data_IF_620670251977
#
_entry.id   IF_620670251977
#
_cell.length_a   1.000
_cell.length_b   1.000
_cell.length_c   1.000
_cell.angle_alpha   90.00
_cell.angle_beta   90.00
_cell.angle_gamma   90.00
#
_symmetry.space_group_name_H-M   'P 1'
#
loop_
_entity.id
_entity.type
_entity.pdbx_description
1 polymer ?
#
# COMPACT_ATOMS: atom_id res chain seq x y z
N UNK A 1 18.06 -12.90 17.01
CA UNK A 1 17.23 -12.87 16.34
C UNK A 1 15.79 -13.42 16.76
N UNK A 2 14.84 -12.64 16.97
CA UNK A 2 13.54 -13.29 17.78
C UNK A 2 12.55 -13.50 16.25
N UNK A 3 11.86 -14.45 16.31
CA UNK A 3 10.07 -14.77 15.39
C UNK A 3 9.26 -13.85 16.15
N UNK A 4 8.60 -12.95 15.06
CA UNK A 4 7.53 -12.32 15.26
C UNK A 4 5.99 -12.22 14.78
N UNK A 5 6.22 -13.21 13.94
CA UNK A 5 5.31 -13.79 12.92
C UNK A 5 5.47 -14.54 11.74
N UNK A 6 4.27 -14.26 11.08
CA UNK A 6 4.31 -14.64 9.60
C UNK A 6 3.57 -13.90 8.31
N UNK A 7 4.29 -13.96 7.11
CA UNK A 7 3.31 -12.75 6.31
C UNK A 7 1.99 -13.38 6.03
N UNK A 8 0.98 -12.69 6.68
CA UNK A 8 0.04 -12.91 6.31
C UNK A 8 -0.70 -13.26 5.02
N UNK A 9 -0.50 -12.31 4.62
CA UNK A 9 -0.80 -11.66 2.91
C UNK A 9 0.51 -10.61 2.61
N UNK A 10 0.49 -10.86 0.86
CA UNK A 10 1.12 -10.09 0.22
C UNK A 10 0.80 -9.02 -1.02
N UNK A 11 0.80 -7.85 -1.06
CA UNK A 11 -0.07 -6.58 -1.99
C UNK A 11 1.40 -5.83 -2.68
N UNK A 12 0.56 -5.98 -4.07
CA UNK A 12 1.39 -4.61 -5.02
C UNK A 12 0.29 -3.58 -5.45
N UNK A 13 0.66 -2.08 -5.45
CA UNK A 13 -0.68 -1.27 -6.04
C UNK A 13 0.40 -0.58 -7.23
N UNK A 14 0.28 -1.33 -8.34
CA UNK A 14 1.00 -0.94 -9.47
C UNK A 14 0.83 0.67 -10.03
N UNK A 15 -0.41 0.96 -9.41
CA UNK A 15 -0.99 2.67 -9.76
C UNK A 15 -0.80 3.50 -8.83
N UNK A 16 -0.57 4.58 -8.39
CA UNK A 16 -0.26 5.00 -7.08
C UNK A 16 -2.36 5.90 -7.15
N UNK A 17 -2.75 5.19 -6.10
CA UNK A 17 -4.62 5.26 -5.51
C UNK A 17 -5.15 4.64 -6.03
N UNK A 18 -4.74 3.40 -6.71
CA UNK A 18 -6.04 2.70 -7.08
C UNK A 18 -5.93 1.31 -6.60
N UNK A 19 -6.48 0.46 -6.90
CA UNK A 19 -6.48 -1.28 -5.90
C UNK A 19 -5.69 -1.79 -5.90
N UNK A 20 -5.50 -2.27 -4.79
CA UNK A 20 -4.22 -3.68 -4.77
C UNK A 20 -4.41 -4.55 -5.55
N UNK A 21 -3.32 -5.53 -5.63
CA UNK A 21 -3.21 -6.68 -6.33
C UNK A 21 -2.44 -7.57 -5.56
N UNK A 22 -3.59 -8.71 -5.31
CA UNK A 22 -2.95 -9.84 -4.55
C UNK A 22 -1.69 -10.55 -4.95
N UNK A 23 -0.50 -11.00 -4.08
CA UNK A 23 0.63 -11.78 -4.62
C UNK A 23 0.60 -13.01 -4.13
N UNK A 24 0.79 -14.12 -4.51
CA UNK A 24 0.99 -15.89 -4.29
C UNK A 24 2.64 -15.41 -3.76
N UNK A 25 3.22 -14.42 -4.45
CA UNK A 25 5.09 -14.42 -4.41
C UNK A 25 4.94 -12.78 -5.07
N UNK A 26 6.06 -12.32 -4.38
CA UNK A 26 6.26 -11.24 -3.90
C UNK A 26 7.49 -11.09 -4.40
N UNK A 27 8.19 -10.59 -5.50
CA UNK A 27 9.29 -9.86 -5.69
C UNK A 27 9.39 -9.06 -5.31
N UNK A 28 11.41 -8.81 -4.49
CA UNK A 28 11.91 -7.94 -3.85
C UNK A 28 12.55 -7.61 -4.61
N UNK A 29 13.21 -6.23 -4.80
CA UNK A 29 14.20 -5.53 -5.39
C UNK A 29 14.44 -4.53 -4.22
N UNK A 30 15.54 -3.68 -4.67
CA UNK A 30 15.89 -2.88 -3.91
C UNK A 30 15.50 -1.23 -4.09
N UNK A 31 14.31 -1.51 -4.84
CA UNK A 31 13.29 -0.10 -5.06
C UNK A 31 11.86 -0.39 -4.67
N UNK A 32 12.24 -1.72 -3.43
CA UNK A 32 10.45 -2.29 -2.90
C UNK A 32 9.80 -3.91 -3.89
N UNK A 33 8.92 -3.51 -3.50
CA UNK A 33 8.22 -4.68 -4.23
C UNK A 33 7.70 -4.64 -5.71
N UNK A 34 8.13 -5.65 -6.65
CA UNK A 34 8.45 -5.15 -8.06
C UNK A 34 7.21 -4.43 -8.79
N UNK A 35 7.36 -3.20 -9.21
CA UNK A 35 5.95 -2.88 -9.96
C UNK A 35 5.24 -1.56 -8.96
N UNK A 36 5.27 -2.11 -7.55
CA UNK A 36 4.78 -0.92 -6.81
C UNK A 36 4.51 0.07 -7.37
N UNK A 37 3.15 1.11 -7.37
CA UNK A 37 3.58 2.34 -7.59
C UNK A 37 4.40 2.74 -8.11
N UNK A 38 4.48 2.07 -9.65
CA UNK A 38 5.29 2.49 -10.64
C UNK A 38 4.33 3.27 -11.65
N UNK A 39 3.27 3.65 -11.45
CA UNK A 39 2.09 4.71 -11.97
C UNK A 39 1.82 5.51 -11.03
N UNK A 40 1.64 6.70 -11.73
CA UNK A 40 0.60 7.67 -11.09
C UNK A 40 0.06 8.95 -12.36
N UNK A 41 -1.00 9.07 -11.80
CA UNK A 41 -1.28 10.24 -12.36
C UNK A 41 -1.62 11.66 -11.83
N UNK A 42 -0.67 12.56 -12.75
CA UNK A 42 -0.81 14.08 -12.47
C UNK A 42 -1.72 14.47 -13.07
N UNK A 43 -2.08 16.07 -11.65
CA UNK A 43 -2.81 16.93 -12.12
C UNK A 43 -2.00 18.19 -13.03
N UNK A 44 -2.16 18.45 -13.85
CA UNK A 44 -1.70 19.59 -15.23
C UNK A 44 -2.00 20.58 -13.80
N UNK A 45 -0.98 21.76 -13.79
CA UNK A 45 -1.07 22.91 -13.28
C UNK A 45 -1.12 22.91 -12.03
N UNK A 46 -1.55 21.98 -11.06
CA UNK A 46 -1.08 21.79 -9.63
C UNK A 46 -0.30 22.10 -9.17
N UNK A 47 -0.42 23.20 -8.11
CA UNK A 47 1.20 24.00 -7.65
C UNK A 47 1.66 23.09 -6.36
N UNK A 48 0.74 22.17 -6.14
CA UNK A 48 0.97 21.66 -4.81
C UNK A 48 3.16 20.82 -5.49
N UNK A 49 3.62 20.51 -4.00
CA UNK A 49 4.59 19.63 -4.52
C UNK A 49 4.13 17.94 -4.49
N UNK A 50 2.53 17.97 -3.97
CA UNK A 50 2.54 16.80 -4.67
C UNK A 50 1.11 16.56 -6.02
N UNK A 51 1.57 16.55 -6.67
CA UNK A 51 0.88 16.66 -8.14
C UNK A 51 -0.06 15.75 -8.02
N UNK A 52 0.12 14.31 -7.21
CA UNK A 52 -0.84 13.42 -7.79
C UNK A 52 -1.89 13.37 -7.59
N UNK A 53 -2.87 12.81 -8.72
CA UNK A 53 -4.32 12.86 -8.16
C UNK A 53 -4.62 11.38 -7.34
N UNK A 54 -5.11 11.65 -6.94
CA UNK A 54 -5.20 10.92 -5.52
C UNK A 54 -6.80 10.58 -5.44
N UNK A 55 -6.65 9.11 -4.21
CA UNK A 55 -8.26 8.97 -3.91
C UNK A 55 -8.84 9.98 -2.75
N UNK A 56 -8.26 10.58 -2.28
CA UNK A 56 -8.18 11.74 -1.55
C UNK A 56 -9.18 12.74 -2.04
N UNK A 57 -9.12 12.89 -3.33
CA UNK A 57 -9.49 13.95 -4.57
C UNK A 57 -10.36 13.02 -5.43
N UNK A 58 -10.40 12.12 -5.81
CA UNK A 58 -11.25 10.99 -6.41
C UNK A 58 -11.30 10.19 -5.88
N UNK A 59 -12.09 9.33 -5.29
CA UNK A 59 -12.44 7.90 -4.51
C UNK A 59 -12.39 7.15 -4.95
N UNK A 60 -13.23 7.50 -6.27
CA UNK A 60 -13.70 6.54 -7.92
C UNK A 60 -11.96 5.82 -8.17
N UNK A 61 -10.94 6.29 -8.15
CA UNK A 61 -9.81 5.39 -7.96
C UNK A 61 -9.40 4.12 -7.51
N UNK A 62 -9.89 3.93 -6.36
CA UNK A 62 -9.97 2.95 -5.48
C UNK A 62 -10.37 1.88 -6.03
N UNK A 63 -11.42 2.28 -6.66
CA UNK A 63 -12.34 1.13 -7.49
C UNK A 63 -11.64 0.38 -8.89
N UNK A 64 -10.71 1.20 -9.46
CA UNK A 64 -9.71 0.98 -10.71
C UNK A 64 -8.94 -0.53 -9.72
N UNK A 65 -9.24 -1.37 -11.10
CA UNK A 65 -8.33 -2.24 -10.40
C UNK A 65 -6.67 -2.69 -11.58
N UNK A 66 -5.46 -2.11 -11.42
CA UNK A 66 -4.59 -2.13 -12.27
C UNK A 66 -4.04 -3.78 -12.17
N UNK A 67 -4.00 -4.38 -13.03
CA UNK A 67 -3.31 -5.82 -12.72
C UNK A 67 -1.71 -5.79 -13.32
N UNK A 68 -0.81 -6.19 -13.32
CA UNK A 68 0.81 -6.04 -13.98
C UNK A 68 0.55 -7.43 -14.51
N UNK A 69 1.34 -7.37 -15.55
CA UNK A 69 1.41 -8.76 -16.35
C UNK A 69 3.21 -8.65 -16.95
N UNK A 70 4.10 -9.34 -16.91
CA UNK A 70 5.27 -9.29 -17.68
C UNK A 70 5.56 -9.68 -19.20
N UNK A 71 4.32 -10.46 -19.50
CA UNK A 71 4.50 -10.69 -20.65
C UNK A 71 3.09 -10.04 -21.37
N UNK A 72 3.21 -8.64 -21.35
CA UNK A 72 2.79 -8.06 -21.99
C UNK A 72 2.75 -6.18 -21.87
N UNK A 73 2.38 -5.68 -23.03
CA UNK A 73 3.03 -4.14 -23.14
C UNK A 73 1.72 -3.38 -24.09
N UNK A 74 1.60 -2.40 -22.84
CA UNK A 74 1.79 -1.70 -21.67
C UNK A 74 1.67 -3.52 -20.54
N UNK A 75 2.60 -2.95 -19.40
CA UNK A 75 2.43 -4.00 -18.72
C UNK A 75 1.49 -3.95 -17.45
N UNK A 76 0.72 -3.10 -17.30
CA UNK A 76 -0.58 -2.58 -16.80
C UNK A 76 -1.64 -2.42 -17.56
N UNK A 77 -2.84 -3.38 -17.21
CA UNK A 77 -4.13 -3.10 -17.85
C UNK A 77 -4.94 -2.83 -16.67
N UNK A 78 -5.72 -2.06 -16.66
CA UNK A 78 -6.46 -1.35 -15.62
C UNK A 78 -8.36 -1.55 -16.08
N UNK A 79 -8.87 -2.51 -15.11
CA UNK A 79 -10.47 -2.54 -14.84
C UNK A 79 -10.78 -1.30 -14.20
N UNK A 80 -11.62 -1.23 -15.06
CA UNK A 80 -12.55 0.30 -14.76
C UNK A 80 -13.81 -0.03 -13.84
N UNK A 81 -14.15 0.86 -12.55
CA UNK A 81 -15.45 0.09 -12.14
C UNK A 81 -16.94 -0.41 -13.07
N UNK A 82 -16.94 0.14 -14.72
CA UNK A 82 -17.43 0.13 -15.30
C UNK A 82 -17.29 -1.27 -15.96
N UNK A 83 -16.33 -2.13 -15.64
CA UNK A 83 -15.98 -3.30 -16.64
C UNK A 83 -14.78 -3.55 -17.25
N UNK A 84 -14.56 -2.11 -18.05
CA UNK A 84 -13.70 -1.94 -19.49
C UNK A 84 -12.30 -2.49 -18.73
N UNK A 85 -11.83 -3.28 -19.47
CA UNK A 85 -10.05 -3.21 -19.43
C UNK A 85 -9.01 -2.77 -20.61
N UNK A 86 -8.43 -1.51 -19.95
CA UNK A 86 -8.21 -0.51 -20.80
C UNK A 86 -6.26 0.09 -20.46
N UNK A 87 -5.72 -0.45 -21.57
CA UNK A 87 -4.01 -0.07 -21.03
C UNK A 87 -4.07 0.88 -20.02
N UNK A 88 -2.67 0.77 -19.25
CA UNK A 88 -2.29 2.26 -18.47
C UNK A 88 -2.21 3.30 -19.32
N UNK A 89 -1.51 3.50 -20.78
CA UNK A 89 -0.96 4.21 -21.68
C UNK A 89 -2.23 4.80 -22.51
N UNK A 90 -3.19 3.87 -22.50
CA UNK A 90 -4.23 4.90 -23.60
C UNK A 90 -4.99 6.01 -23.00
N UNK A 91 -5.23 7.01 -24.37
CA UNK A 91 -5.92 7.87 -24.11
C UNK A 91 -7.56 7.57 -23.61
N UNK A 92 -7.86 6.36 -23.72
CA UNK A 92 -9.37 6.18 -22.86
C UNK A 92 -9.80 5.95 -21.20
N UNK A 93 -8.47 5.37 -20.82
CA UNK A 93 -7.80 5.37 -19.21
C UNK A 93 -8.02 6.71 -18.75
N UNK A 94 -6.85 7.69 -19.31
CA UNK A 94 -6.28 9.21 -19.16
C UNK A 94 -8.05 9.98 -19.30
N UNK A 95 -8.84 9.80 -20.40
CA UNK A 95 -9.91 10.93 -20.52
C UNK A 95 -11.13 10.41 -19.45
N UNK A 96 -11.16 8.98 -19.56
CA UNK A 96 -12.33 8.33 -18.30
C UNK A 96 -11.66 9.53 -16.92
N UNK A 97 -10.44 9.13 -16.46
CA UNK A 97 -9.85 10.27 -15.38
C UNK A 97 -10.33 11.28 -15.31
N UNK A 98 -9.80 12.07 -16.52
CA UNK A 98 -9.72 13.48 -16.37
C UNK A 98 -11.55 14.09 -16.68
N UNK A 99 -12.35 13.38 -17.15
CA UNK A 99 -13.67 13.34 -16.60
C UNK A 99 -14.32 13.60 -15.13
N UNK A 100 -13.70 12.43 -15.16
CA UNK A 100 -14.20 12.19 -13.50
C UNK A 100 -13.73 13.05 -12.61
N UNK A 101 -11.99 13.39 -12.47
CA UNK A 101 -11.74 14.77 -11.95
C UNK A 101 -11.82 16.12 -12.39
N UNK A 102 -12.57 16.29 -13.35
CA UNK A 102 -12.80 17.89 -13.80
C UNK A 102 -11.68 18.47 -14.26
N UNK A 103 -10.37 18.12 -14.36
CA UNK A 103 -9.51 18.33 -14.98
C UNK A 103 -8.25 17.63 -16.00
N UNK A 104 -7.50 18.33 -16.83
CA UNK A 104 -6.21 17.60 -17.34
C UNK A 104 -5.38 16.71 -16.33
N UNK A 105 -5.32 15.17 -16.28
CA UNK A 105 -4.34 14.56 -16.08
C UNK A 105 -3.76 13.88 -17.07
N UNK A 106 -2.38 13.80 -17.11
CA UNK A 106 -1.61 12.83 -17.55
C UNK A 106 -0.84 11.80 -16.63
N UNK A 107 -0.69 10.58 -17.38
CA UNK A 107 0.48 9.08 -16.56
C UNK A 107 1.65 9.87 -16.04
N UNK A 108 2.18 9.56 -15.00
CA UNK A 108 3.64 9.56 -15.02
C UNK A 108 4.30 8.39 -14.56
N UNK A 109 4.89 7.80 -15.80
CA UNK A 109 5.61 6.34 -15.38
C UNK A 109 6.83 6.66 -14.21
N UNK A 110 6.81 5.98 -13.28
CA UNK A 110 8.27 6.38 -12.08
C UNK A 110 8.73 4.98 -11.47
N UNK A 111 10.05 4.57 -12.26
CA UNK A 111 10.45 3.29 -11.84
C UNK A 111 11.10 3.13 -10.81
N UNK A 112 11.25 4.05 -10.19
CA UNK A 112 11.10 4.04 -8.63
C UNK A 112 10.25 3.77 -7.71
N UNK A 113 9.71 3.98 -8.12
CA UNK A 113 7.59 4.24 -6.90
C UNK A 113 7.28 5.56 -6.73
N UNK A 114 6.61 6.12 -6.59
CA UNK A 114 5.70 7.04 -6.43
C UNK A 114 5.24 7.06 -5.18
N UNK A 115 6.20 6.76 -4.39
CA UNK A 115 5.62 6.20 -2.79
C UNK A 115 5.40 7.70 -2.09
N UNK A 116 5.14 7.55 -0.81
CA UNK A 116 5.05 8.84 0.10
C UNK A 116 6.12 8.94 1.07
N UNK A 117 6.53 8.06 1.86
CA UNK A 117 7.67 7.57 2.39
C UNK A 117 8.95 6.90 1.50
N UNK A 118 8.69 5.50 2.39
CA UNK A 118 9.03 4.69 1.65
C UNK A 118 8.73 3.57 0.87
N UNK A 119 9.71 2.71 0.39
CA UNK A 119 9.54 1.24 -0.80
C UNK A 119 8.53 0.31 -0.28
N UNK A 120 8.67 0.10 0.96
CA UNK A 120 8.14 -1.36 1.61
C UNK A 120 7.30 -0.72 2.82
N UNK A 121 6.30 -1.30 3.03
CA UNK A 121 4.99 -1.16 4.30
C UNK A 121 4.78 -2.52 4.97
N UNK A 122 4.53 -2.29 6.29
CA UNK A 122 4.24 -3.60 7.11
C UNK A 122 3.16 -2.87 8.11
N UNK A 123 2.27 -4.06 8.57
CA UNK A 123 1.18 -3.81 9.28
C UNK A 123 1.31 -5.00 9.86
N UNK A 124 0.52 -4.83 10.89
CA UNK A 124 0.13 -6.49 12.21
C UNK A 124 -1.37 -6.30 11.84
N UNK A 125 -2.04 -7.53 11.67
CA UNK A 125 -3.12 -8.03 11.69
C UNK A 125 -3.87 -8.15 12.73
N UNK A 126 -3.24 -8.38 13.94
CA UNK A 126 -3.71 -7.59 15.16
C UNK A 126 -4.53 -6.01 15.21
N UNK A 127 -3.24 -4.83 14.74
CA UNK A 127 -3.47 -3.88 14.86
C UNK A 127 -4.94 -3.46 13.89
N UNK A 128 -4.92 -4.00 12.74
CA UNK A 128 -6.12 -4.02 11.64
C UNK A 128 -7.56 -4.59 12.70
N UNK A 129 -7.16 -5.64 12.73
CA UNK A 129 -8.54 -6.51 14.08
C UNK A 129 -8.95 -5.10 15.04
N UNK A 130 -7.95 -4.34 15.87
CA UNK A 130 -7.76 -3.68 16.64
C UNK A 130 -9.11 -2.77 16.05
N UNK A 131 -7.67 -1.78 15.02
CA UNK A 131 -8.51 -0.78 14.38
C UNK A 131 -10.37 -0.39 14.03
N UNK A 132 -10.67 -1.93 13.54
CA UNK A 132 -11.68 -2.05 13.07
C UNK A 132 -12.99 -2.52 13.87
N UNK A 133 -12.62 -3.14 15.49
CA UNK A 133 -13.38 -3.44 16.24
C UNK A 133 -13.31 -2.07 17.53
N UNK A 134 -12.73 -1.21 17.40
CA UNK A 134 -12.78 0.06 17.98
C UNK A 134 -13.18 0.86 17.72
N UNK A 135 -13.37 1.23 16.42
CA UNK A 135 -14.02 2.09 15.16
C UNK A 135 -15.57 1.64 14.76
N UNK A 136 -15.93 0.05 15.61
CA UNK A 136 -16.91 -0.27 15.27
C UNK A 136 -17.46 -0.27 13.56
N UNK A 137 -15.94 -0.49 12.68
CA UNK A 137 -15.94 -1.12 11.13
C UNK A 137 -15.75 -2.37 10.95
N UNK A 138 -16.35 -2.74 9.28
CA UNK A 138 -15.93 -3.65 8.89
C UNK A 138 -14.57 -3.33 9.26
N UNK A 139 -13.27 -5.01 9.31
CA UNK A 139 -12.04 -5.64 9.10
C UNK A 139 -11.86 -5.08 7.54
N UNK A 140 -11.77 -3.78 7.28
CA UNK A 140 -10.23 -3.85 5.64
C UNK A 140 -9.62 -3.47 5.66
N UNK A 141 -8.13 -4.28 5.70
CA UNK A 141 -7.25 -3.91 5.52
C UNK A 141 -6.44 -3.51 4.70
N UNK A 142 -6.53 -3.50 3.33
CA UNK A 142 -6.96 -3.17 2.33
C UNK A 142 -6.74 -0.97 2.64
N UNK A 143 -7.83 -0.51 3.35
CA UNK A 143 -7.96 0.50 3.38
C UNK A 143 -6.43 1.29 3.97
N UNK A 144 -5.68 0.46 4.94
CA UNK A 144 -4.15 1.13 5.30
C UNK A 144 -3.16 1.07 3.72
N UNK A 145 -3.04 -0.27 2.56
CA UNK A 145 -2.65 -0.12 1.51
C UNK A 145 -0.96 -0.35 1.85
N UNK A 146 -0.77 -1.49 2.69
CA UNK A 146 0.46 -1.87 2.66
C UNK A 146 0.91 -3.31 2.15
N UNK A 147 2.14 -3.58 2.10
CA UNK A 147 2.82 -4.31 1.12
C UNK A 147 2.54 -6.13 1.64
N UNK A 148 2.89 -6.01 3.34
CA UNK A 148 2.47 -6.95 3.68
C UNK A 148 1.66 -6.83 5.17
N UNK A 149 0.74 -7.86 5.03
CA UNK A 149 -0.04 -8.05 6.69
C UNK A 149 1.01 -9.18 7.28
N UNK A 150 1.24 -9.13 8.73
CA UNK A 150 1.97 -9.99 9.17
C UNK A 150 1.11 -10.39 10.68
N UNK A 151 0.85 -11.99 10.65
CA UNK A 151 -0.03 -12.65 11.37
C UNK A 151 0.83 -12.62 12.72
N UNK A 152 0.81 -11.94 14.07
CA UNK A 152 2.48 -11.73 15.21
C UNK A 152 1.35 -13.16 16.35
N UNK A 153 2.20 -13.28 16.24
CA UNK A 153 2.42 -14.33 17.48
C UNK A 153 1.82 -13.98 19.06
N UNK A 154 2.04 -12.83 19.15
CA UNK A 154 1.75 -11.94 20.59
C UNK A 154 0.12 -11.16 20.32
N UNK A 155 -0.27 -11.18 18.75
CA UNK A 155 -1.51 -10.46 18.70
C UNK A 155 -1.77 -9.18 18.93
N UNK A 156 -0.97 -8.62 19.69
CA UNK A 156 -0.66 -7.07 20.42
C UNK A 156 -1.13 -6.02 19.67
N UNK A 157 -1.73 -5.18 19.43
CA UNK A 157 -2.39 -4.10 18.52
C UNK A 157 -0.89 -3.43 18.67
N UNK A 158 -0.60 -2.70 17.57
CA UNK A 158 0.09 -1.48 17.52
C UNK A 158 1.72 -2.21 17.93
N UNK A 159 1.98 -3.26 18.19
CA UNK A 159 3.37 -3.86 18.08
C UNK A 159 4.18 -3.83 16.97
N UNK A 160 4.03 -3.37 15.72
CA UNK A 160 4.76 -2.92 14.65
C UNK A 160 5.56 -1.72 15.06
N UNK A 161 4.81 -0.60 15.62
CA UNK A 161 5.84 0.24 16.51
C UNK A 161 7.18 -0.64 17.05
N UNK A 162 7.38 -1.07 17.58
CA UNK A 162 8.38 -1.54 18.42
C UNK A 162 9.35 -2.81 17.29
N UNK A 163 9.19 -2.21 15.92
CA UNK A 163 9.85 -3.14 14.88
C UNK A 163 10.87 -1.56 14.62
N UNK A 164 10.58 -0.92 14.72
CA UNK A 164 11.48 1.20 14.12
C UNK A 164 12.83 0.70 14.79
N UNK A 165 13.92 0.83 13.87
CA UNK A 165 15.13 0.47 14.26
C UNK A 165 15.97 -0.74 13.91
N UNK A 166 14.91 -1.36 13.91
CA UNK A 166 15.48 -3.24 13.44
C UNK A 166 15.62 -3.18 12.59
N UNK A 167 16.43 -4.34 12.05
CA UNK A 167 16.20 -4.86 10.40
C UNK A 167 15.04 -6.08 11.05
N UNK A 168 14.39 -6.25 9.86
CA UNK A 168 13.12 -7.78 9.94
C UNK A 168 13.98 -8.42 8.50
N UNK A 169 13.73 -9.55 8.53
CA UNK A 169 13.92 -10.66 7.73
C UNK A 169 12.69 -11.17 7.25
N UNK A 170 12.22 -11.16 6.18
CA UNK A 170 10.98 -11.73 5.64
C UNK A 170 11.33 -13.12 4.76
N UNK A 171 10.68 -14.10 4.93
CA UNK A 171 11.27 -15.81 4.80
C UNK A 171 12.86 -16.10 4.68
N UNK A 172 13.64 -16.63 3.50
CA UNK A 172 14.97 -16.98 3.91
C UNK A 172 15.81 -16.32 3.43
N UNK A 173 15.55 -15.09 3.03
CA UNK A 173 16.44 -14.01 2.36
C UNK A 173 16.12 -12.29 2.34
N UNK A 174 15.10 -12.09 2.26
CA UNK A 174 14.60 -10.72 2.22
C UNK A 174 14.97 -10.25 3.53
N UNK A 175 15.55 -8.91 3.55
CA UNK A 175 15.90 -8.42 4.74
C UNK A 175 15.43 -6.98 4.34
N UNK A 176 14.77 -5.74 5.38
CA UNK A 176 14.26 -4.82 5.18
C UNK A 176 14.39 -3.94 6.96
N UNK A 177 14.73 -2.90 6.34
CA UNK A 177 15.39 -1.64 7.67
C UNK A 177 13.95 -1.29 7.77
N UNK A 178 13.35 -0.79 8.89
CA UNK A 178 12.05 -0.58 9.33
C UNK A 178 12.56 0.66 9.79
N UNK A 179 12.30 1.89 9.23
CA UNK A 179 12.50 3.19 9.42
C UNK A 179 12.01 4.28 10.26
N UNK A 180 10.29 4.32 10.17
CA UNK A 180 9.96 4.46 10.52
C UNK A 180 8.09 4.36 10.74
N UNK A 181 7.40 4.99 11.65
CA UNK A 181 6.09 4.43 11.50
C UNK A 181 5.39 4.72 10.68
N UNK A 182 4.42 4.65 10.23
CA UNK A 182 3.17 5.30 9.05
C UNK A 182 2.31 6.03 9.86
N UNK A 183 2.66 7.61 8.90
CA UNK A 183 2.10 8.44 9.90
C UNK A 183 0.45 8.65 8.54
N UNK A 184 -0.55 8.25 8.98
CA UNK A 184 -2.20 7.74 8.53
C UNK A 184 -2.84 9.55 8.06
N UNK A 185 -3.38 9.37 7.28
CA UNK A 185 -4.22 10.82 6.66
C UNK A 185 -5.42 9.92 6.35
N UNK A 186 -6.65 11.07 5.60
CA UNK A 186 -7.98 10.37 5.37
C UNK A 186 -7.61 9.65 4.37
N UNK A 187 -7.04 9.00 3.69
CA UNK A 187 -6.57 8.11 3.17
C UNK A 187 -7.29 6.65 4.04
N UNK A 188 -7.29 6.67 4.48
CA UNK A 188 -7.41 5.15 5.38
C UNK A 188 -9.26 5.42 5.81
N UNK A 189 -9.96 6.70 5.38
CA UNK A 189 -11.18 6.22 5.84
C UNK A 189 -12.31 6.39 4.33
N UNK A 190 -11.40 5.95 3.87
CA UNK A 190 -12.08 5.61 2.15
C UNK A 190 -11.89 4.29 2.17
N UNK A 191 -13.50 3.50 2.02
CA UNK A 191 -13.22 2.08 2.03
C UNK A 191 -12.59 1.60 0.30
N UNK A 192 -11.57 0.45 0.38
CA UNK A 192 -11.31 0.04 -0.80
C UNK A 192 -12.69 0.10 -2.35
N UNK A 193 -13.32 -0.29 -1.72
CA UNK A 193 -14.76 -0.98 -2.76
C UNK A 193 -15.09 0.14 -2.91
N UNK A 194 -15.35 1.23 -2.41
CA UNK A 194 -16.79 2.25 -2.39
C UNK A 194 -17.43 2.28 -1.19
N UNK A 195 -18.16 3.54 -0.93
CA UNK A 195 -19.03 3.66 0.05
C UNK A 195 -18.44 4.65 0.50
N UNK A 196 -19.39 5.44 1.48
CA UNK A 196 -19.01 6.54 2.33
C UNK A 196 -17.83 6.25 3.37
N UNK A 197 -16.96 7.38 3.33
CA UNK A 197 -15.75 7.16 4.53
C UNK A 197 -15.86 7.14 5.49
N UNK A 198 -15.41 6.01 6.06
CA UNK A 198 -15.60 5.84 7.43
C UNK A 198 -14.52 6.49 8.47
N UNK A 199 -14.99 7.63 8.74
CA UNK A 199 -13.74 8.31 9.68
C UNK A 199 -13.33 8.53 11.22
N UNK A 200 -14.49 7.53 11.59
CA UNK A 200 -13.97 6.59 12.44
C UNK A 200 -12.41 6.16 12.82
N UNK A 201 -12.00 5.19 11.91
CA UNK A 201 -11.19 4.47 11.83
C UNK A 201 -9.95 5.45 11.94
N UNK A 202 -9.69 6.92 11.16
CA UNK A 202 -8.47 7.74 11.21
C UNK A 202 -8.83 8.50 13.09
N UNK A 203 -9.99 8.54 13.10
CA UNK A 203 -10.00 8.95 14.81
C UNK A 203 -9.66 7.94 15.66
N UNK A 204 -9.81 6.46 15.75
CA UNK A 204 -8.83 5.41 16.35
C UNK A 204 -7.87 6.15 16.37
N UNK A 205 -7.30 5.40 15.01
CA UNK A 205 -5.39 5.72 15.14
C UNK A 205 -5.17 7.23 15.63
N UNK A 206 -5.82 8.12 15.57
CA UNK A 206 -5.25 9.20 15.84
C UNK A 206 -5.03 9.31 17.84
N UNK A 207 -6.08 8.77 18.23
CA UNK A 207 -6.54 8.94 19.59
C UNK A 207 -5.36 7.40 20.68
N UNK A 208 -5.16 7.02 19.50
CA UNK A 208 -4.62 5.68 20.64
C UNK A 208 -3.37 5.46 20.20
N UNK A 209 -2.90 5.89 18.87
CA UNK A 209 -1.65 5.93 18.57
C UNK A 209 -0.74 6.90 17.65
N UNK A 210 -1.25 8.46 18.19
CA UNK A 210 -0.47 9.27 17.65
C UNK A 210 -0.48 9.89 16.17
N UNK A 211 -1.74 8.94 15.55
CA UNK A 211 -2.33 8.86 14.10
C UNK A 211 -1.23 8.16 13.31
N UNK A 212 -0.56 6.54 14.02
CA UNK A 212 0.59 5.84 13.23
C UNK A 212 -0.58 5.10 13.21
N UNK A 213 -0.38 3.55 12.07
CA UNK A 213 -0.66 2.27 11.89
C UNK A 213 0.28 1.41 11.02
N UNK A 214 1.05 1.03 10.60
CA UNK A 214 2.18 0.08 10.58
C UNK A 214 3.12 1.20 10.32
N UNK A 215 4.65 0.41 9.63
CA UNK A 215 5.58 0.96 9.61
C UNK A 215 5.74 1.01 8.24
N UNK A 216 6.76 2.12 7.95
CA UNK A 216 8.07 1.81 6.55
C UNK A 216 9.11 1.39 6.87
N UNK A 217 9.83 0.88 5.89
CA UNK A 217 10.75 -0.10 5.43
C UNK A 217 11.59 0.32 4.36
N UNK A 218 13.12 0.41 4.40
CA UNK A 218 13.73 0.40 3.00
C UNK A 218 14.42 -0.94 2.58
N UNK A 219 14.78 -1.70 1.64
CA UNK A 219 15.55 -2.89 1.69
C UNK A 219 16.66 -2.97 1.82
N UNK A 220 17.17 -3.85 2.66
CA UNK A 220 18.64 -4.06 2.55
C UNK A 220 18.97 -5.01 1.70
N UNK A 221 18.28 -5.96 1.60
CA UNK A 221 18.73 -7.43 0.89
C UNK A 221 17.16 -7.89 0.19
N UNK A 222 17.33 -7.95 -0.85
CA UNK A 222 16.61 -8.25 -2.19
C UNK A 222 15.96 -10.01 -2.31
N UNK A 223 14.91 -10.11 -2.80
CA UNK A 223 14.60 -11.63 -2.39
C UNK A 223 13.00 -12.14 -3.24
N UNK A 224 12.48 -12.87 -2.47
CA UNK A 224 11.36 -13.34 -2.75
C UNK A 224 10.48 -13.53 -1.42
N UNK A 225 9.33 -12.53 -1.26
CA UNK A 225 8.56 -12.61 0.06
C UNK A 225 7.02 -13.69 -0.48
N UNK A 226 6.45 -14.87 0.63
CA UNK A 226 5.55 -15.42 0.12
C UNK A 226 4.39 -15.06 1.20
N UNK A 227 2.96 -15.39 1.11
CA UNK A 227 1.96 -15.87 2.48
C UNK A 227 2.70 -16.89 2.91
N UNK A 228 2.69 -16.75 4.20
CA UNK A 228 3.35 -18.23 4.89
C UNK A 228 4.74 -18.09 5.53
N UNK A 229 5.42 -17.10 4.79
CA UNK A 229 7.13 -17.07 5.10
C UNK A 229 7.02 -16.34 6.62
N UNK A 230 8.23 -16.90 7.38
CA UNK A 230 7.86 -16.48 8.66
C UNK A 230 9.16 -15.21 8.46
N UNK A 231 8.62 -14.04 9.74
CA UNK A 231 9.32 -12.88 10.30
C UNK A 231 9.78 -12.75 11.45
N UNK A 232 11.04 -12.58 11.04
CA UNK A 232 12.17 -12.33 12.60
C UNK A 232 12.25 -10.39 12.58
N UNK A 233 12.82 -10.76 13.77
CA UNK A 233 13.49 -9.59 13.90
C UNK A 233 14.92 -9.98 14.34
N UNK A 234 16.22 -8.93 13.73
CA UNK A 234 17.13 -9.06 13.84
C UNK A 234 17.85 -7.85 14.82
N UNK A 235 18.42 -8.48 15.70
CA UNK A 235 19.20 -7.04 16.44
C UNK A 235 20.31 -6.55 15.49
N UNK A 236 20.23 -5.36 15.71
CA UNK A 236 21.26 -4.28 15.44
C UNK A 236 22.54 -4.93 15.65
N UNK A 237 22.90 -4.54 14.19
CA UNK A 237 24.73 -5.00 14.25
C UNK A 237 25.52 -4.30 14.79
#
# INVERSE_FOLDING_TARGET
MARVGRIASAWRYPVKSMAAEPLESAPVTLQGVQADRMYAFVQAGSPSPFPWLTGRELPAMLRHQPRWSDDQRPRVLVRTPAGDELPIDSDDLRLHLERAAERPVYLLPNYRGSFDVAAITLMSDATVAHIAAASGTPEEPLRFRMNFYVETEDRQPWCENGWVGHTLRLGDSVRVAVTERDKRCAMITLAPHGGDPLTRVLTVVANENEAMAGVYASVLTPGVVRPGDEVFIEDPA
#
